data_IF_648010554896
#
_entry.id   IF_648010554896
#
_cell.length_a   1.000
_cell.length_b   1.000
_cell.length_c   1.000
_cell.angle_alpha   90.00
_cell.angle_beta   90.00
_cell.angle_gamma   90.00
#
_symmetry.space_group_name_H-M   'P 1'
#
loop_
_entity.id
_entity.type
_entity.pdbx_description
1 polymer ?
#
# COMPACT_ATOMS: atom_id res chain seq x y z
N UNK A 1 -30.71 -48.30 42.37
CA UNK A 1 -29.13 -48.37 42.08
C UNK A 1 -28.31 -48.41 40.89
N UNK A 2 -28.22 -47.48 40.21
CA UNK A 2 -27.96 -47.76 38.86
C UNK A 2 -26.00 -47.82 39.09
N UNK A 3 -25.88 -49.50 38.75
CA UNK A 3 -24.44 -49.82 38.90
C UNK A 3 -23.29 -49.04 37.98
N UNK A 4 -22.14 -49.35 38.38
CA UNK A 4 -20.92 -48.29 37.71
C UNK A 4 -20.68 -49.51 36.49
N UNK A 5 -20.83 -48.81 34.90
CA UNK A 5 -20.31 -49.86 33.85
C UNK A 5 -20.93 -49.92 32.87
N UNK A 6 -22.51 -49.60 32.98
CA UNK A 6 -23.60 -49.51 32.11
C UNK A 6 -23.40 -48.14 30.66
N UNK A 7 -23.74 -48.41 29.89
CA UNK A 7 -23.52 -46.73 28.99
C UNK A 7 -24.84 -45.99 29.30
N UNK A 8 -24.42 -45.24 30.12
CA UNK A 8 -25.46 -43.99 30.08
C UNK A 8 -25.51 -43.52 28.85
N UNK A 9 -27.13 -43.51 28.48
CA UNK A 9 -27.46 -42.73 27.12
C UNK A 9 -27.11 -41.33 27.25
N UNK A 10 -28.46 -40.52 26.74
CA UNK A 10 -28.25 -38.94 27.75
C UNK A 10 -28.31 -38.88 28.65
N UNK A 11 -26.49 -39.06 28.89
CA UNK A 11 -26.48 -38.14 30.58
C UNK A 11 -26.34 -37.00 30.61
N UNK A 12 -26.42 -35.81 31.45
CA UNK A 12 -26.18 -34.63 32.02
C UNK A 12 -25.15 -34.28 32.42
N UNK A 13 -25.18 -35.34 33.20
CA UNK A 13 -23.32 -35.04 34.43
C UNK A 13 -23.02 -34.47 33.64
N UNK A 14 -21.84 -34.03 33.88
CA UNK A 14 -20.18 -33.42 34.07
C UNK A 14 -19.19 -34.62 34.31
N UNK A 15 -18.33 -35.32 33.72
CA UNK A 15 -17.57 -36.01 34.64
C UNK A 15 -16.34 -35.58 33.84
N UNK A 16 -14.87 -35.60 34.40
CA UNK A 16 -13.16 -35.83 34.27
C UNK A 16 -13.20 -36.87 33.15
N UNK A 17 -12.59 -36.47 31.93
CA UNK A 17 -11.93 -37.33 30.77
C UNK A 17 -10.48 -36.94 31.10
N UNK A 18 -9.41 -38.35 30.49
CA UNK A 18 -8.34 -37.96 29.78
C UNK A 18 -8.22 -37.83 28.94
N UNK A 19 -7.91 -36.89 27.63
CA UNK A 19 -7.67 -36.98 26.22
C UNK A 19 -7.01 -38.05 25.67
N UNK A 20 -7.22 -38.92 24.86
CA UNK A 20 -6.72 -39.97 24.10
C UNK A 20 -5.18 -39.39 23.66
N UNK A 21 -5.11 -38.04 23.08
CA UNK A 21 -4.33 -38.10 21.78
C UNK A 21 -3.28 -36.88 22.51
N UNK A 22 -3.55 -36.57 23.90
CA UNK A 22 -2.74 -35.58 24.54
C UNK A 22 -2.31 -35.27 25.91
N UNK A 23 -3.56 -36.40 26.69
CA UNK A 23 -3.00 -36.48 27.68
C UNK A 23 -3.57 -35.86 28.70
N UNK A 24 -4.48 -35.04 28.15
CA UNK A 24 -5.01 -33.45 29.07
C UNK A 24 -6.33 -34.21 29.64
N UNK A 25 -6.39 -33.45 30.63
CA UNK A 25 -7.85 -33.64 31.51
C UNK A 25 -8.75 -32.78 31.02
N UNK A 26 -10.19 -33.02 31.08
CA UNK A 26 -11.17 -32.33 30.90
C UNK A 26 -12.72 -32.63 31.15
N UNK A 27 -13.29 -31.88 31.51
CA UNK A 27 -14.66 -31.98 32.31
C UNK A 27 -16.15 -31.73 30.93
N UNK A 28 -16.29 -32.63 30.94
CA UNK A 28 -17.37 -33.19 29.20
C UNK A 28 -18.55 -33.91 29.84
N UNK A 29 -19.54 -33.97 29.00
CA UNK A 29 -20.61 -34.99 29.45
C UNK A 29 -20.45 -35.92 29.45
N UNK A 30 -20.89 -37.29 30.44
CA UNK A 30 -20.71 -38.39 30.28
C UNK A 30 -20.74 -39.40 29.31
N UNK A 31 -21.79 -39.10 28.39
CA UNK A 31 -21.94 -39.53 27.25
C UNK A 31 -21.17 -39.62 25.85
N UNK A 32 -20.61 -38.32 26.00
CA UNK A 32 -19.50 -37.62 25.30
C UNK A 32 -18.20 -38.75 24.97
N UNK A 33 -17.87 -39.20 23.78
CA UNK A 33 -16.84 -39.79 23.66
C UNK A 33 -15.41 -39.17 23.98
N UNK A 34 -14.45 -38.78 24.49
CA UNK A 34 -13.08 -38.31 24.54
C UNK A 34 -12.40 -38.22 23.13
N UNK A 35 -12.49 -39.31 22.34
CA UNK A 35 -12.13 -39.36 21.20
C UNK A 35 -12.86 -37.82 19.47
N UNK A 36 -13.56 -37.61 20.27
CA UNK A 36 -14.60 -37.13 19.21
C UNK A 36 -14.55 -35.64 19.54
N UNK A 37 -13.64 -35.24 21.00
CA UNK A 37 -13.65 -33.91 21.25
C UNK A 37 -12.25 -33.46 21.16
N UNK A 38 -12.33 -32.07 21.32
CA UNK A 38 -10.70 -31.39 20.74
C UNK A 38 -10.57 -31.12 22.02
N UNK A 39 -9.35 -31.02 22.44
CA UNK A 39 -8.80 -30.28 23.22
C UNK A 39 -8.93 -28.95 23.34
N UNK A 40 -9.04 -27.90 24.84
CA UNK A 40 -9.47 -26.54 24.86
C UNK A 40 -8.67 -26.09 25.53
N UNK A 41 -7.58 -26.83 26.30
CA UNK A 41 -6.28 -26.32 26.88
C UNK A 41 -5.34 -25.72 25.77
N UNK A 42 -4.59 -24.50 26.22
CA UNK A 42 -3.62 -24.00 25.33
C UNK A 42 -2.39 -25.24 24.98
N UNK A 43 -1.67 -25.17 24.03
CA UNK A 43 -0.89 -25.56 23.47
C UNK A 43 0.06 -25.64 24.23
N UNK A 44 0.97 -26.49 24.92
CA UNK A 44 2.26 -26.48 25.66
C UNK A 44 4.00 -26.45 24.89
N UNK A 45 3.40 -26.61 23.72
CA UNK A 45 4.94 -26.33 22.70
C UNK A 45 5.36 -25.18 22.70
N UNK A 46 6.63 -25.12 22.95
CA UNK A 46 7.04 -23.85 22.27
C UNK A 46 8.11 -23.77 20.78
N UNK A 47 7.64 -22.70 20.42
CA UNK A 47 7.85 -22.55 18.75
C UNK A 47 9.60 -22.04 18.55
N UNK A 48 10.13 -22.29 17.67
CA UNK A 48 11.78 -22.66 17.10
C UNK A 48 11.82 -20.68 17.38
N UNK A 49 11.19 -19.79 17.71
CA UNK A 49 11.44 -18.41 18.14
C UNK A 49 11.35 -18.42 19.29
N UNK A 50 10.93 -19.24 19.94
CA UNK A 50 11.18 -19.12 21.93
C UNK A 50 10.07 -19.20 22.51
N UNK A 51 9.05 -18.84 22.06
CA UNK A 51 7.56 -18.44 22.18
C UNK A 51 6.91 -19.76 22.61
N UNK A 52 5.83 -19.56 23.40
CA UNK A 52 4.65 -20.84 23.50
C UNK A 52 3.60 -20.52 22.24
N UNK A 53 3.28 -21.77 21.72
CA UNK A 53 2.13 -21.68 20.43
C UNK A 53 0.79 -21.20 21.57
N UNK A 54 0.39 -20.28 21.08
CA UNK A 54 -0.81 -19.09 21.39
C UNK A 54 -2.10 -20.37 20.48
N UNK A 55 -2.30 -21.33 19.88
CA UNK A 55 -2.90 -22.49 19.61
C UNK A 55 -3.82 -23.46 20.82
N UNK A 56 -4.46 -24.07 20.54
CA UNK A 56 -5.31 -24.80 21.34
C UNK A 56 -4.00 -26.00 21.35
N UNK A 57 -4.40 -27.36 21.86
CA UNK A 57 -3.54 -28.34 22.00
C UNK A 57 -4.65 -29.13 21.17
N UNK A 58 -3.65 -30.30 20.21
CA UNK A 58 -4.45 -30.47 19.19
C UNK A 58 -4.67 -30.16 17.54
N UNK A 59 -4.13 -29.03 17.69
CA UNK A 59 -4.18 -27.63 16.52
C UNK A 59 -2.58 -27.62 15.97
N UNK A 60 -2.84 -28.18 15.12
CA UNK A 60 -1.06 -27.92 13.97
C UNK A 60 -0.76 -26.24 14.10
N UNK A 61 0.08 -26.35 15.14
CA UNK A 61 1.23 -25.06 15.36
C UNK A 61 1.70 -24.18 14.25
N UNK A 62 1.10 -23.25 13.79
CA UNK A 62 1.72 -22.34 12.65
C UNK A 62 2.72 -21.53 13.26
N UNK A 63 3.23 -20.38 12.52
CA UNK A 63 4.03 -19.22 12.79
C UNK A 63 3.54 -18.57 13.56
N UNK A 64 4.62 -17.91 14.27
CA UNK A 64 4.42 -16.95 15.69
C UNK A 64 3.82 -15.87 15.66
N UNK A 65 2.61 -15.58 16.10
CA UNK A 65 2.01 -14.12 15.43
C UNK A 65 2.14 -13.29 17.23
N UNK A 66 3.18 -13.46 17.71
CA UNK A 66 3.94 -12.42 18.64
C UNK A 66 4.47 -11.39 18.13
N UNK A 67 4.15 -10.19 18.89
CA UNK A 67 4.47 -8.87 17.73
C UNK A 67 5.78 -8.68 19.14
N UNK A 68 6.88 -8.58 18.14
CA UNK A 68 8.17 -7.78 19.00
C UNK A 68 8.47 -6.55 18.24
N UNK A 69 9.46 -5.75 19.19
CA UNK A 69 10.28 -4.71 18.27
C UNK A 69 11.59 -4.84 17.71
N UNK A 70 11.63 -4.72 16.48
CA UNK A 70 12.79 -5.13 15.77
C UNK A 70 13.37 -3.65 14.83
N UNK A 71 14.36 -4.03 14.81
CA UNK A 71 15.76 -2.48 14.65
C UNK A 71 15.27 -2.98 12.70
N UNK A 72 15.13 -1.91 12.19
CA UNK A 72 14.87 -2.07 10.45
C UNK A 72 16.43 -1.78 10.21
N UNK A 73 17.02 -2.46 9.16
CA UNK A 73 18.47 -2.49 8.76
C UNK A 73 19.12 -1.71 8.21
N UNK A 74 18.11 -0.75 6.86
CA UNK A 74 18.46 -0.09 6.25
C UNK A 74 18.06 1.37 7.28
N UNK A 75 17.75 1.76 8.05
CA UNK A 75 17.36 3.09 8.58
C UNK A 75 17.56 3.37 9.84
N UNK A 76 17.68 1.56 10.63
CA UNK A 76 17.85 2.11 12.09
C UNK A 76 16.94 2.07 13.37
N UNK A 77 15.45 2.76 13.01
CA UNK A 77 14.15 2.49 13.45
C UNK A 77 13.82 1.49 14.13
N UNK A 78 13.62 1.45 15.12
CA UNK A 78 12.23 0.54 15.71
C UNK A 78 11.28 0.53 14.97
N UNK A 79 10.49 -0.93 15.08
CA UNK A 79 9.19 -0.89 14.71
C UNK A 79 8.64 -2.70 14.89
N UNK A 80 7.83 -2.35 15.96
CA UNK A 80 6.68 -3.71 15.90
C UNK A 80 6.36 -4.20 14.52
N UNK A 81 6.49 -5.67 14.77
CA UNK A 81 6.25 -6.56 14.16
C UNK A 81 6.40 -8.35 14.74
N UNK A 82 5.28 -9.51 13.76
CA UNK A 82 5.50 -11.28 14.47
C UNK A 82 7.30 -11.51 14.18
N UNK A 83 6.87 -11.93 15.27
CA UNK A 83 8.62 -12.46 15.40
C UNK A 83 8.80 -13.10 14.40
N UNK A 84 8.34 -14.18 13.67
CA UNK A 84 8.74 -14.92 12.68
C UNK A 84 9.18 -14.21 11.44
N UNK A 85 8.99 -12.89 11.32
CA UNK A 85 8.90 -11.87 10.36
C UNK A 85 10.04 -11.14 10.10
N UNK A 86 11.51 -11.61 9.06
CA UNK A 86 12.35 -10.75 8.87
C UNK A 86 12.24 -9.03 8.69
N UNK A 87 13.14 -8.51 9.55
CA UNK A 87 12.85 -7.00 9.60
C UNK A 87 13.45 -6.46 8.12
N UNK A 88 14.43 -7.63 7.46
CA UNK A 88 14.67 -7.37 6.27
C UNK A 88 13.90 -7.04 4.66
N UNK A 89 12.85 -7.91 5.09
CA UNK A 89 12.11 -8.31 4.15
C UNK A 89 10.75 -6.97 4.27
N UNK A 90 10.68 -6.40 5.20
CA UNK A 90 9.24 -5.36 5.40
C UNK A 90 10.30 -4.12 5.53
N UNK A 91 9.36 -2.79 4.64
CA UNK A 91 9.31 -1.72 4.83
C UNK A 91 9.29 -1.05 5.94
N UNK A 92 10.22 -0.11 6.08
CA UNK A 92 9.91 0.73 7.90
C UNK A 92 8.78 1.98 7.54
N UNK A 93 8.19 1.65 8.07
CA UNK A 93 7.08 2.72 8.81
C UNK A 93 7.08 3.55 9.65
N UNK A 94 7.99 3.80 10.32
CA UNK A 94 8.34 4.61 11.48
C UNK A 94 8.24 6.01 10.87
N UNK A 95 7.99 6.68 11.58
CA UNK A 95 7.35 8.36 11.08
C UNK A 95 8.68 9.14 11.55
N UNK A 96 9.57 9.72 10.30
CA UNK A 96 10.85 10.58 11.07
C UNK A 96 10.79 11.55 10.16
N UNK A 97 11.71 12.30 10.23
CA UNK A 97 12.09 13.63 9.65
C UNK A 97 13.14 13.24 8.73
N UNK A 98 13.56 13.36 7.32
CA UNK A 98 14.08 13.01 6.74
C UNK A 98 14.44 14.16 5.64
N UNK A 99 15.79 14.44 5.30
CA UNK A 99 16.36 15.42 3.94
C UNK A 99 16.38 13.98 2.36
N UNK A 100 15.13 14.88 2.21
CA UNK A 100 14.87 14.35 0.46
C UNK A 100 16.20 14.40 -0.36
N UNK A 101 16.25 13.64 -1.06
CA UNK A 101 17.54 13.64 -2.39
C UNK A 101 17.63 15.00 -3.57
N UNK A 102 15.76 15.51 -3.37
CA UNK A 102 15.54 16.30 -3.92
C UNK A 102 16.18 17.81 -3.16
N UNK A 103 16.67 17.88 -1.49
CA UNK A 103 16.59 19.02 -1.46
C UNK A 103 15.73 19.28 -0.38
N UNK A 104 14.43 18.88 0.00
CA UNK A 104 12.87 19.05 0.72
C UNK A 104 13.72 18.43 1.97
N UNK A 105 12.96 18.80 3.39
CA UNK A 105 12.89 18.05 4.48
C UNK A 105 11.74 17.66 4.53
N UNK A 106 11.34 16.45 4.80
CA UNK A 106 9.90 15.81 4.91
C UNK A 106 9.79 15.68 6.55
N UNK A 107 8.87 15.99 7.41
CA UNK A 107 9.19 15.93 8.48
C UNK A 107 7.48 15.11 8.75
N UNK A 108 8.00 14.32 9.85
CA UNK A 108 6.98 12.96 10.16
C UNK A 108 6.28 12.18 8.94
N UNK A 109 7.26 11.70 8.40
CA UNK A 109 7.29 11.14 6.98
C UNK A 109 7.02 9.83 7.23
N UNK A 110 6.56 8.52 6.52
CA UNK A 110 6.79 7.27 6.82
C UNK A 110 8.63 7.35 6.08
N UNK A 111 8.99 6.64 7.04
CA UNK A 111 10.71 6.37 6.93
C UNK A 111 10.34 5.94 5.45
N UNK A 112 10.40 4.73 4.73
CA UNK A 112 9.96 4.09 3.57
C UNK A 112 9.69 5.08 2.12
N UNK A 113 9.07 6.32 2.54
CA UNK A 113 8.68 7.14 1.58
C UNK A 113 10.08 7.88 0.62
N UNK A 114 10.26 7.16 -0.11
CA UNK A 114 11.47 7.57 -1.46
C UNK A 114 10.73 9.08 -2.37
N UNK A 115 9.53 9.21 -2.16
CA UNK A 115 9.17 10.29 -3.11
C UNK A 115 8.65 11.59 -2.20
N UNK A 116 9.15 12.99 -3.16
CA UNK A 116 8.66 13.74 -2.99
C UNK A 116 7.45 14.84 -3.52
N UNK A 117 6.69 14.87 -2.69
CA UNK A 117 5.35 15.60 -2.66
C UNK A 117 4.92 16.95 -3.04
N UNK A 118 5.88 17.58 -2.27
CA UNK A 118 5.89 19.04 -2.06
C UNK A 118 5.67 19.85 -3.22
N UNK A 119 4.42 20.62 -3.38
CA UNK A 119 3.99 21.25 -4.07
C UNK A 119 5.14 22.35 -4.75
N UNK A 120 5.50 22.79 -5.67
CA UNK A 120 6.90 23.80 -6.23
C UNK A 120 6.16 24.16 -7.19
N UNK A 121 7.14 25.38 -7.73
CA UNK A 121 6.66 26.48 -9.43
C UNK A 121 7.93 25.74 -10.02
N UNK A 122 7.49 24.75 -10.84
CA UNK A 122 8.72 24.71 -12.13
C UNK A 122 8.87 25.78 -13.34
N UNK A 123 9.63 25.99 -13.95
CA UNK A 123 9.42 26.94 -15.27
C UNK A 123 10.06 26.06 -15.91
N UNK A 124 9.30 25.94 -17.10
CA UNK A 124 9.51 24.82 -17.97
C UNK A 124 10.29 25.24 -19.30
N UNK A 125 11.56 24.35 -19.33
CA UNK A 125 12.65 25.31 -20.22
C UNK A 125 12.26 25.63 -21.96
N UNK A 126 11.76 24.90 -22.14
CA UNK A 126 11.36 25.11 -23.96
C UNK A 126 10.68 26.07 -23.84
N UNK A 127 9.33 26.24 -23.21
CA UNK A 127 8.73 27.55 -23.02
C UNK A 127 8.18 28.46 -22.27
N UNK A 128 9.35 28.10 -21.27
CA UNK A 128 9.31 29.43 -19.84
C UNK A 128 7.65 29.66 -19.14
N UNK A 129 6.71 28.48 -19.61
CA UNK A 129 5.76 28.03 -18.24
C UNK A 129 6.01 28.04 -16.95
N UNK A 130 5.04 28.82 -16.10
CA UNK A 130 5.42 28.27 -15.14
C UNK A 130 3.86 26.97 -14.82
N UNK A 131 4.44 25.99 -14.04
CA UNK A 131 3.50 25.07 -13.49
C UNK A 131 3.67 24.71 -12.00
N UNK A 132 2.64 24.47 -11.24
CA UNK A 132 3.01 24.31 -9.99
C UNK A 132 2.20 22.92 -9.96
N UNK A 133 3.11 22.01 -9.67
CA UNK A 133 3.55 20.42 -9.56
C UNK A 133 4.38 19.90 -8.40
N UNK A 134 3.74 18.76 -7.92
CA UNK A 134 4.87 18.11 -7.15
C UNK A 134 6.07 17.98 -7.33
N UNK A 135 7.39 18.07 -6.89
CA UNK A 135 8.56 17.87 -6.73
C UNK A 135 8.75 16.53 -7.28
N UNK A 136 7.92 15.18 -7.48
CA UNK A 136 8.26 14.54 -7.78
C UNK A 136 8.06 14.13 -9.52
N UNK A 137 7.51 15.34 -9.94
CA UNK A 137 6.94 15.28 -11.54
C UNK A 137 8.16 16.55 -11.89
N UNK A 138 8.62 15.68 -13.20
CA UNK A 138 9.40 16.61 -14.55
C UNK A 138 8.83 16.91 -15.63
N UNK A 139 9.17 17.91 -16.18
CA UNK A 139 9.11 18.49 -17.53
C UNK A 139 8.45 16.84 -18.62
N UNK A 140 9.40 16.25 -18.57
CA UNK A 140 9.41 14.89 -19.27
C UNK A 140 8.11 13.91 -19.11
N UNK A 141 7.20 14.28 -18.16
CA UNK A 141 6.69 13.12 -17.74
C UNK A 141 5.48 14.50 -17.45
N UNK A 142 5.16 15.46 -17.48
CA UNK A 142 4.17 16.04 -17.44
C UNK A 142 4.10 17.22 -18.85
N UNK A 143 3.82 17.45 -19.88
CA UNK A 143 4.13 18.45 -20.78
C UNK A 143 3.40 19.09 -20.46
N UNK A 144 4.13 20.47 -21.03
CA UNK A 144 3.06 21.65 -20.85
C UNK A 144 2.18 21.77 -21.27
N UNK A 145 0.70 22.91 -20.79
CA UNK A 145 -0.84 22.63 -21.00
C UNK A 145 -1.19 23.92 -21.08
N UNK A 146 -0.44 24.69 -21.10
CA UNK A 146 -0.71 26.05 -21.11
C UNK A 146 -1.30 26.71 -22.35
N UNK A 147 -1.76 27.48 -22.77
CA UNK A 147 -1.78 27.82 -24.19
C UNK A 147 -1.02 28.12 -24.79
N UNK A 148 -1.28 28.08 -26.60
CA UNK A 148 -0.15 28.46 -26.51
C UNK A 148 0.25 30.53 -27.03
N UNK A 149 1.67 31.02 -26.69
CA UNK A 149 1.40 32.05 -27.11
C UNK A 149 1.40 32.55 -28.57
N UNK A 150 2.20 31.88 -29.00
CA UNK A 150 2.78 32.23 -30.61
C UNK A 150 1.33 32.53 -31.62
N UNK A 151 1.40 33.75 -32.23
CA UNK A 151 0.72 34.37 -33.36
C UNK A 151 0.60 33.64 -34.20
N UNK A 152 -0.29 33.21 -34.80
CA UNK A 152 -0.71 32.30 -36.21
C UNK A 152 -0.15 33.42 -37.22
N UNK A 153 0.16 32.57 -38.63
CA UNK A 153 0.69 33.69 -39.58
C UNK A 153 -0.68 34.56 -39.80
N UNK A 154 -1.61 34.32 -39.96
CA UNK A 154 -2.88 35.24 -39.93
C UNK A 154 -2.65 36.35 -39.21
N UNK A 155 -1.86 36.25 -37.93
CA UNK A 155 -2.07 37.48 -36.75
C UNK A 155 -2.97 37.31 -35.75
N UNK A 156 -3.82 36.20 -36.00
CA UNK A 156 -4.75 35.46 -34.78
C UNK A 156 -3.92 34.60 -33.84
N UNK A 157 -4.61 34.95 -32.33
CA UNK A 157 -3.98 34.30 -31.83
C UNK A 157 -4.32 32.55 -32.22
N UNK A 158 -3.44 31.22 -31.20
CA UNK A 158 -3.37 29.95 -31.31
C UNK A 158 -4.48 29.51 -30.85
N UNK A 159 -5.05 28.96 -30.97
CA UNK A 159 -5.98 27.94 -29.88
C UNK A 159 -5.54 26.64 -29.31
N UNK A 160 -4.30 26.08 -29.90
CA UNK A 160 -3.70 24.92 -29.39
C UNK A 160 -2.59 25.15 -28.06
N UNK A 161 -2.61 23.81 -27.30
CA UNK A 161 -1.97 23.98 -26.15
C UNK A 161 -0.56 24.39 -26.58
N UNK A 162 0.49 24.51 -26.14
CA UNK A 162 2.00 24.74 -26.10
C UNK A 162 2.67 23.37 -26.16
N UNK A 163 3.60 23.29 -27.13
CA UNK A 163 4.22 22.67 -27.73
C UNK A 163 3.14 21.37 -28.89
N UNK A 164 1.93 21.89 -29.26
CA UNK A 164 1.36 21.17 -29.94
C UNK A 164 1.23 21.99 -31.58
N UNK A 165 1.17 20.96 -32.42
CA UNK A 165 1.53 21.72 -33.93
C UNK A 165 0.95 22.86 -34.34
N UNK A 166 0.72 24.36 -34.12
CA UNK A 166 -0.66 25.62 -34.78
C UNK A 166 -0.82 24.94 -35.74
N UNK A 167 -2.19 25.31 -36.37
CA UNK A 167 -2.67 25.35 -37.55
C UNK A 167 -2.66 26.32 -38.02
N UNK A 168 -2.23 26.08 -39.65
CA UNK A 168 -2.18 26.89 -40.60
C UNK A 168 -3.32 27.80 -40.40
N UNK A 169 -4.64 27.39 -40.69
CA UNK A 169 -5.60 28.37 -40.70
C UNK A 169 -6.41 28.13 -39.37
N UNK A 170 -6.68 29.53 -38.85
CA UNK A 170 -7.53 29.45 -37.41
C UNK A 170 -8.97 29.17 -37.65
N UNK A 171 -9.85 29.37 -36.70
CA UNK A 171 -10.98 29.42 -36.47
C UNK A 171 -11.83 30.46 -37.54
N UNK A 172 -11.43 31.81 -37.32
CA UNK A 172 -11.33 33.18 -37.46
C UNK A 172 -11.44 33.14 -39.62
N UNK A 173 -10.24 32.31 -39.79
CA UNK A 173 -10.04 32.72 -41.19
C UNK A 173 -11.04 31.12 -42.17
N UNK A 174 -11.33 30.23 -40.54
CA UNK A 174 -12.13 29.22 -41.51
C UNK A 174 -13.07 29.46 -42.15
N UNK A 175 -13.84 30.73 -41.37
CA UNK A 175 -15.03 31.74 -41.33
C UNK A 175 -15.39 33.00 -42.11
N UNK A 176 -13.99 33.23 -42.37
CA UNK A 176 -13.42 34.20 -43.64
C UNK A 176 -12.56 34.21 -44.64
N UNK A 177 -13.48 34.01 -46.01
CA UNK A 177 -13.04 33.67 -47.11
C UNK A 177 -11.80 34.44 -47.34
N UNK A 178 -11.70 35.89 -47.44
CA UNK A 178 -10.61 36.86 -47.61
C UNK A 178 -9.71 36.61 -46.69
N UNK A 179 -9.64 36.76 -45.47
CA UNK A 179 -8.63 35.66 -44.86
C UNK A 179 -7.68 35.01 -45.37
N UNK A 180 -8.80 34.18 -45.50
CA UNK A 180 -7.89 32.64 -45.56
C UNK A 180 -6.98 32.82 -47.24
N UNK A 181 -7.72 33.52 -48.03
CA UNK A 181 -6.81 33.51 -49.36
C UNK A 181 -5.53 34.45 -49.14
N UNK A 182 -5.42 35.40 -48.05
CA UNK A 182 -4.67 36.41 -47.79
C UNK A 182 -3.16 34.90 -47.02
N UNK A 183 -3.87 34.11 -46.71
CA UNK A 183 -2.75 33.20 -45.42
C UNK A 183 -2.04 32.46 -47.22
N UNK A 184 -3.20 31.53 -47.69
CA UNK A 184 -2.85 30.25 -48.80
C UNK A 184 -1.77 31.33 -49.67
N UNK A 185 -2.04 32.22 -49.94
CA UNK A 185 -1.21 32.80 -51.48
C UNK A 185 -0.01 33.30 -50.30
N UNK A 186 0.39 33.55 -49.17
CA UNK A 186 1.48 33.40 -48.62
C UNK A 186 2.76 32.22 -48.67
N UNK A 187 2.15 30.78 -49.17
CA UNK A 187 2.98 29.81 -48.21
C UNK A 187 3.71 29.49 -50.01
N UNK A 188 3.72 30.04 -50.83
CA UNK A 188 3.94 30.15 -52.00
C UNK A 188 5.49 31.32 -52.52
N UNK A 189 5.50 31.83 -51.38
CA UNK A 189 6.35 33.23 -51.97
C UNK A 189 8.32 32.67 -50.80
#
# INVERSE_FOLDING_TARGET
MLKCGVQCGDCEIFVEKIMPECGHTQTMKCGVNPQNFSCLLPCTKVLPCGHRCMLKCGVQCGDCEIFVEKTMPECGHQQEMPCHIDATLLKCYFLCDKLMSCGHTHMNARCHKTTCDKIMIQVYNRCKHRHVVPCYLHEESFPCRAACDMPLICGHACTEYCGEPCPILCNVCLQDPECRNRILVKQFV
#
